data_IF_453165516696
#
_entry.id   IF_453165516696
#
_cell.length_a   1.000
_cell.length_b   1.000
_cell.length_c   1.000
_cell.angle_alpha   90.00
_cell.angle_beta   90.00
_cell.angle_gamma   90.00
#
_symmetry.space_group_name_H-M   'P 1'
#
loop_
_entity.id
_entity.type
_entity.pdbx_description
1 polymer ?
#
# COMPACT_ATOMS: atom_id res chain seq x y z
N UNK A 1 -4.22 27.84 13.79
CA UNK A 1 -4.67 28.18 12.21
C UNK A 1 -2.91 28.01 10.99
N UNK A 2 -2.84 26.82 11.49
CA UNK A 2 -1.77 27.08 10.09
C UNK A 2 -2.41 26.64 8.76
N UNK A 3 -1.69 27.48 8.03
CA UNK A 3 -2.24 27.32 6.53
C UNK A 3 -1.70 26.12 5.59
N UNK A 4 -3.44 25.65 5.14
CA UNK A 4 -2.90 24.48 4.42
C UNK A 4 -1.84 25.09 2.93
N UNK A 5 -0.85 24.84 3.21
CA UNK A 5 0.02 25.28 2.20
C UNK A 5 -0.52 24.52 0.95
N UNK A 6 -0.41 25.36 -0.46
CA UNK A 6 -1.28 24.96 -1.52
C UNK A 6 -0.33 23.68 -2.26
N UNK A 7 -1.19 22.80 -1.74
CA UNK A 7 0.32 21.49 -2.22
C UNK A 7 0.45 21.12 -3.78
N UNK A 8 -0.72 21.62 -4.65
CA UNK A 8 -0.28 22.07 -5.84
C UNK A 8 0.52 23.09 -6.45
N UNK A 9 0.89 23.76 -6.09
CA UNK A 9 2.27 24.50 -6.09
C UNK A 9 3.34 24.33 -5.35
N UNK A 10 3.48 22.79 -4.39
CA UNK A 10 4.91 22.80 -3.83
C UNK A 10 5.67 21.95 -4.60
N UNK A 11 7.18 22.27 -4.79
CA UNK A 11 8.23 22.54 -5.42
C UNK A 11 8.14 20.49 -5.81
N UNK A 12 8.14 19.75 -4.16
CA UNK A 12 8.50 18.02 -4.59
C UNK A 12 7.03 17.91 -4.90
N UNK A 13 5.95 18.72 -5.16
CA UNK A 13 4.68 17.92 -5.54
C UNK A 13 4.71 17.97 -7.48
N UNK A 14 4.65 19.24 -7.37
CA UNK A 14 5.38 19.42 -9.09
C UNK A 14 6.48 18.38 -9.98
N UNK A 15 7.24 18.36 -8.97
CA UNK A 15 8.90 17.05 -8.81
C UNK A 15 8.08 15.80 -9.05
N UNK A 16 7.18 15.47 -8.03
CA UNK A 16 6.85 14.15 -8.25
C UNK A 16 5.99 14.29 -9.63
N UNK A 17 5.05 15.14 -10.00
CA UNK A 17 3.70 14.97 -11.21
C UNK A 17 4.92 14.86 -12.11
N UNK A 18 6.04 15.49 -12.59
CA UNK A 18 6.92 15.21 -13.59
C UNK A 18 7.44 14.32 -13.72
N UNK A 19 7.53 13.34 -12.62
CA UNK A 19 8.20 11.74 -12.60
C UNK A 19 10.02 12.13 -12.29
N UNK A 20 9.80 13.09 -12.02
CA UNK A 20 11.67 13.37 -11.89
C UNK A 20 12.57 12.68 -10.97
N UNK A 21 11.69 11.92 -10.01
CA UNK A 21 12.70 11.25 -8.88
C UNK A 21 12.45 9.68 -9.50
N UNK A 22 13.67 9.03 -9.37
CA UNK A 22 13.91 7.74 -9.66
C UNK A 22 14.49 6.87 -9.10
N UNK A 23 15.11 7.67 -7.78
CA UNK A 23 15.80 6.82 -6.12
C UNK A 23 15.34 6.64 -4.89
N UNK A 24 14.15 7.04 -5.23
CA UNK A 24 12.98 7.16 -3.47
C UNK A 24 13.29 6.17 -2.58
N UNK A 25 13.86 6.40 -1.33
CA UNK A 25 13.92 5.81 -0.32
C UNK A 25 12.66 6.02 0.75
N UNK A 26 12.16 4.99 1.35
CA UNK A 26 10.84 5.13 2.06
C UNK A 26 11.41 4.53 3.65
N UNK A 27 11.34 5.24 4.73
CA UNK A 27 11.12 4.51 5.64
C UNK A 27 9.79 4.45 6.36
N UNK A 28 9.34 3.62 6.67
CA UNK A 28 8.60 3.07 7.61
C UNK A 28 8.19 2.39 8.82
N UNK A 29 7.40 2.78 9.38
CA UNK A 29 7.16 2.33 10.53
C UNK A 29 5.51 1.88 10.91
N UNK A 30 5.13 1.48 12.20
CA UNK A 30 3.96 1.11 12.51
C UNK A 30 2.69 1.22 12.33
N UNK A 31 2.60 2.76 12.01
CA UNK A 31 1.92 3.68 11.71
C UNK A 31 0.92 3.41 10.40
N UNK A 32 2.16 2.40 8.88
CA UNK A 32 1.53 2.17 7.97
C UNK A 32 0.61 0.85 8.42
N UNK A 33 0.45 0.32 9.06
CA UNK A 33 -0.70 -0.96 9.29
C UNK A 33 -1.20 -0.99 10.37
N UNK A 34 -1.57 0.37 10.61
CA UNK A 34 -2.68 0.59 11.85
C UNK A 34 -4.14 -0.04 11.25
N UNK A 35 -4.21 0.54 9.75
CA UNK A 35 -5.36 0.57 8.93
C UNK A 35 -5.77 -1.34 8.94
N UNK A 36 -4.86 -1.86 8.89
CA UNK A 36 -4.79 -3.11 8.84
C UNK A 36 -4.88 -3.86 10.06
N UNK A 37 -5.61 -3.22 11.18
CA UNK A 37 -6.25 -3.79 12.56
C UNK A 37 -4.62 -4.12 13.39
N UNK A 38 -3.52 -3.72 12.85
CA UNK A 38 -2.26 -4.40 13.44
C UNK A 38 -2.31 -2.91 14.39
N UNK A 39 -2.38 -3.16 15.79
CA UNK A 39 -1.94 -1.54 16.44
C UNK A 39 -0.37 -1.13 16.55
N UNK A 40 -0.13 -0.15 16.64
CA UNK A 40 1.93 0.42 16.42
C UNK A 40 2.00 -0.35 18.20
N UNK A 41 3.16 0.54 18.74
CA UNK A 41 3.50 0.49 19.88
C UNK A 41 3.32 1.05 21.09
N UNK A 42 2.97 2.48 20.54
CA UNK A 42 3.20 3.66 21.36
C UNK A 42 1.97 4.94 21.19
N UNK A 43 1.11 4.08 20.65
CA UNK A 43 -0.30 5.40 20.40
C UNK A 43 -1.09 5.43 21.97
N UNK A 44 -1.18 6.29 22.72
CA UNK A 44 -1.98 6.56 23.76
C UNK A 44 -3.18 5.67 23.19
N UNK A 45 -4.36 4.56 24.34
CA UNK A 45 -5.03 3.90 24.60
C UNK A 45 -5.17 2.79 23.32
N UNK A 46 -4.37 2.97 22.17
CA UNK A 46 -4.49 1.65 21.12
C UNK A 46 -3.05 1.05 21.54
N UNK A 47 -2.09 1.85 21.48
CA UNK A 47 -0.45 0.87 21.44
C UNK A 47 -0.39 -0.28 22.07
N UNK A 48 0.57 -0.98 21.59
CA UNK A 48 0.89 -2.48 22.54
C UNK A 48 1.33 -2.32 24.12
N UNK A 49 2.26 -1.04 24.11
CA UNK A 49 2.65 -1.53 25.67
C UNK A 49 1.52 -0.84 26.37
N UNK A 50 0.69 0.02 26.21
CA UNK A 50 -0.52 0.27 27.08
C UNK A 50 -1.21 -1.32 27.27
N UNK A 51 -0.79 -2.42 26.58
CA UNK A 51 -2.14 -3.71 27.18
C UNK A 51 -0.81 -4.66 27.54
N UNK A 52 0.08 -3.97 27.69
CA UNK A 52 1.11 -5.42 28.35
C UNK A 52 1.30 -5.16 30.22
N UNK A 53 -0.21 -4.82 31.13
CA UNK A 53 -0.01 -5.08 32.16
C UNK A 53 0.20 -6.08 32.85
N UNK A 54 -0.54 -7.08 32.41
CA UNK A 54 -1.05 -8.80 32.11
C UNK A 54 0.66 -9.40 32.57
N UNK A 55 1.33 -9.06 31.78
CA UNK A 55 2.72 -9.38 31.73
C UNK A 55 3.89 -9.05 32.82
N UNK A 56 3.53 -8.21 34.13
CA UNK A 56 4.12 -7.82 35.18
C UNK A 56 5.87 -7.43 34.73
N UNK A 57 5.91 -6.63 33.93
CA UNK A 57 7.12 -6.51 33.18
C UNK A 57 7.71 -4.67 34.27
N UNK A 58 8.92 -5.07 34.35
CA UNK A 58 9.20 -3.90 34.54
C UNK A 58 9.23 -2.33 33.77
N UNK A 59 9.17 -2.75 32.91
CA UNK A 59 8.83 -2.03 31.30
C UNK A 59 8.45 -2.35 30.34
N UNK A 60 7.54 -1.55 29.52
CA UNK A 60 6.48 -2.28 28.57
C UNK A 60 8.11 -2.70 27.53
N UNK A 61 9.12 -1.61 27.32
CA UNK A 61 10.03 -2.59 26.44
C UNK A 61 10.31 -3.81 26.96
N UNK A 62 10.40 -3.90 28.02
CA UNK A 62 11.58 -5.26 28.43
C UNK A 62 11.11 -6.57 27.73
N UNK A 63 9.59 -6.80 27.60
CA UNK A 63 9.32 -7.58 26.36
C UNK A 63 9.44 -8.16 25.15
N UNK A 64 10.23 -6.80 24.98
CA UNK A 64 11.45 -7.10 23.40
C UNK A 64 13.11 -6.83 23.81
N UNK A 65 13.24 -7.13 24.92
CA UNK A 65 15.00 -7.03 25.61
C UNK A 65 15.23 -8.24 25.50
N UNK A 66 16.50 -8.46 24.96
CA UNK A 66 17.25 -9.89 24.92
C UNK A 66 17.98 -9.94 26.04
N UNK A 67 18.15 -9.36 26.73
CA UNK A 67 18.70 -9.88 28.39
C UNK A 67 17.73 -10.14 29.38
N UNK A 68 16.27 -9.91 28.99
CA UNK A 68 14.58 -10.00 29.61
C UNK A 68 14.63 -11.74 29.30
N UNK A 69 14.57 -11.04 27.89
CA UNK A 69 14.22 -12.61 27.45
C UNK A 69 14.95 -14.06 27.52
N UNK A 70 16.35 -13.75 28.03
CA UNK A 70 16.81 -14.84 28.52
C UNK A 70 16.73 -15.23 29.88
N UNK A 71 16.53 -14.13 30.93
CA UNK A 71 15.64 -14.62 32.12
C UNK A 71 14.33 -15.02 32.12
N UNK A 72 13.24 -14.47 31.40
CA UNK A 72 12.08 -14.69 31.44
C UNK A 72 11.45 -14.75 30.13
N UNK A 73 11.62 -16.18 29.53
CA UNK A 73 11.47 -16.11 27.98
C UNK A 73 9.42 -15.72 27.84
N UNK A 74 8.74 -16.54 28.98
CA UNK A 74 7.42 -16.39 29.02
C UNK A 74 6.23 -15.67 28.20
N UNK A 75 6.62 -14.20 28.48
CA UNK A 75 6.19 -13.03 28.41
C UNK A 75 5.85 -12.76 26.79
N UNK A 76 7.08 -13.14 25.91
CA UNK A 76 7.19 -12.79 24.75
C UNK A 76 6.89 -14.54 24.05
N UNK A 77 6.67 -15.51 24.54
CA UNK A 77 6.68 -16.45 24.30
C UNK A 77 4.81 -16.54 24.13
N UNK A 78 3.99 -15.99 25.09
CA UNK A 78 2.38 -15.50 25.08
C UNK A 78 2.22 -14.28 24.08
N UNK A 79 2.66 -13.26 24.19
CA UNK A 79 2.54 -12.36 23.24
C UNK A 79 2.66 -12.41 21.91
N UNK A 80 4.18 -13.19 21.72
CA UNK A 80 4.56 -13.77 20.13
C UNK A 80 3.33 -14.52 19.39
N UNK A 81 2.18 -15.67 19.96
CA UNK A 81 0.92 -15.69 19.55
C UNK A 81 0.17 -14.56 18.80
N UNK A 82 0.24 -13.09 19.66
CA UNK A 82 -0.72 -12.34 19.03
C UNK A 82 -0.77 -11.70 18.35
N UNK A 83 1.14 -11.52 18.06
CA UNK A 83 1.62 -10.58 17.29
C UNK A 83 1.95 -11.64 15.74
N UNK A 84 1.61 -13.02 15.80
CA UNK A 84 2.18 -13.99 14.66
C UNK A 84 1.19 -13.19 13.51
N UNK A 85 1.79 -13.11 12.36
CA UNK A 85 1.18 -12.52 11.08
C UNK A 85 -0.24 -13.79 11.00
N UNK A 86 -1.61 -12.95 11.21
CA UNK A 86 -2.72 -13.58 11.19
C UNK A 86 -3.64 -12.82 10.20
N UNK A 87 -4.08 -13.37 8.83
CA UNK A 87 -5.07 -12.68 8.05
C UNK A 87 -5.23 -11.52 7.49
N UNK A 88 -4.27 -10.27 8.21
CA UNK A 88 -3.97 -9.06 8.56
C UNK A 88 -3.49 -8.78 5.84
N UNK A 89 -4.28 -7.87 5.62
CA UNK A 89 -4.33 -7.46 3.99
C UNK A 89 -3.41 -6.32 4.53
N UNK A 90 -2.35 -6.22 3.79
CA UNK A 90 -1.54 -4.80 3.09
C UNK A 90 -2.42 -3.83 3.10
N UNK A 91 -1.98 -2.42 3.74
CA UNK A 91 -2.95 -1.44 3.44
C UNK A 91 -2.54 -0.18 1.99
N UNK A 92 -2.99 0.52 2.59
CA UNK A 92 -3.29 1.91 1.18
C UNK A 92 -1.60 2.08 0.96
N UNK A 93 -0.69 2.24 2.01
CA UNK A 93 0.60 2.75 2.20
C UNK A 93 1.44 1.78 1.83
N UNK A 94 1.23 0.20 2.10
CA UNK A 94 1.92 -0.85 1.36
C UNK A 94 1.37 -0.92 -0.52
N UNK A 95 0.64 -0.75 -0.20
CA UNK A 95 0.71 -1.11 -2.06
C UNK A 95 1.12 -0.04 -2.34
N UNK A 96 1.01 1.66 -1.89
CA UNK A 96 1.61 2.99 -2.69
C UNK A 96 3.06 2.40 -2.71
N UNK A 97 3.90 1.86 -1.98
CA UNK A 97 5.15 1.55 -1.84
C UNK A 97 5.51 0.22 -2.97
N UNK A 98 4.29 -0.47 -3.09
CA UNK A 98 4.32 -1.39 -4.07
C UNK A 98 4.62 -0.69 -5.43
N UNK A 99 3.65 -0.12 -5.70
CA UNK A 99 3.51 1.09 -6.59
C UNK A 99 4.52 2.05 -7.35
N UNK A 100 5.31 2.46 -5.99
CA UNK A 100 6.50 2.75 -6.42
C UNK A 100 7.43 2.35 -6.90
N UNK A 101 7.40 1.03 -6.58
CA UNK A 101 8.70 -0.40 -6.86
C UNK A 101 8.54 -0.11 -8.30
N UNK A 102 7.00 -1.17 -8.63
CA UNK A 102 6.53 -1.10 -10.23
C UNK A 102 6.70 -0.18 -11.15
N UNK A 103 6.64 1.21 -11.04
CA UNK A 103 7.08 2.38 -11.94
C UNK A 103 8.20 2.67 -11.66
N UNK A 104 9.09 1.91 -11.08
CA UNK A 104 10.80 2.08 -11.03
C UNK A 104 11.36 2.95 -10.53
N UNK A 105 10.22 3.82 -9.34
CA UNK A 105 10.79 5.28 -8.80
C UNK A 105 11.39 4.49 -7.16
N UNK A 106 11.54 3.53 -6.84
CA UNK A 106 11.35 2.73 -5.60
C UNK A 106 12.84 2.55 -5.50
N UNK A 107 14.17 3.21 -4.50
CA UNK A 107 15.69 2.60 -4.64
C UNK A 107 15.22 1.67 -3.74
N UNK A 108 14.89 1.85 -2.05
CA UNK A 108 14.85 1.18 -1.36
C UNK A 108 13.70 1.77 0.02
N UNK A 109 13.01 0.70 0.34
CA UNK A 109 12.03 0.08 1.74
C UNK A 109 12.84 0.02 2.56
N UNK A 110 12.89 0.80 3.89
CA UNK A 110 13.52 0.49 5.19
C UNK A 110 12.20 -0.01 6.22
N UNK A 111 11.98 -0.74 6.63
CA UNK A 111 10.72 -1.00 7.25
C UNK A 111 11.20 -1.24 9.24
N UNK A 112 10.52 -0.93 9.90
CA UNK A 112 10.30 -0.97 11.37
C UNK A 112 9.72 -2.20 11.39
N UNK A 113 8.93 -2.46 10.70
CA UNK A 113 7.87 -3.88 11.01
C UNK A 113 8.01 -4.82 10.61
N UNK A 114 7.59 -5.56 11.18
CA UNK A 114 7.99 -7.33 11.75
C UNK A 114 6.72 -8.16 11.15
N UNK A 115 5.85 -7.19 10.88
CA UNK A 115 4.28 -7.92 10.36
C UNK A 115 4.06 -8.74 8.96
N UNK A 116 4.94 -8.53 8.11
CA UNK A 116 4.91 -9.07 7.09
C UNK A 116 4.44 -8.45 5.55
N UNK A 117 3.55 -7.42 6.17
CA UNK A 117 2.51 -6.73 5.14
C UNK A 117 3.49 -6.33 3.84
N UNK A 118 4.03 -6.15 3.99
CA UNK A 118 5.39 -4.93 2.93
C UNK A 118 5.62 -6.19 2.10
N UNK A 119 6.07 -7.40 2.35
CA UNK A 119 5.79 -8.93 1.33
C UNK A 119 4.81 -8.99 0.82
N UNK A 120 3.88 -9.39 2.06
CA UNK A 120 2.46 -9.92 0.80
C UNK A 120 1.43 -8.73 -0.27
N UNK A 121 2.06 -7.26 0.24
CA UNK A 121 1.84 -6.43 -0.84
C UNK A 121 2.74 -6.27 -2.40
N UNK A 122 4.14 -7.73 -1.99
CA UNK A 122 4.63 -7.97 -2.89
C UNK A 122 5.96 -7.09 -3.60
N UNK A 123 6.16 -6.06 -2.51
CA UNK A 123 7.71 -5.41 -2.60
C UNK A 123 8.79 -6.50 -2.55
N UNK A 124 9.64 -6.20 -3.56
CA UNK A 124 10.72 -7.46 -3.42
C UNK A 124 11.02 -7.78 -2.62
N UNK A 125 12.06 -8.90 -2.11
CA UNK A 125 13.10 -8.60 -1.15
C UNK A 125 14.74 -7.98 -1.47
N UNK A 126 14.83 -7.66 -2.79
CA UNK A 126 15.63 -6.58 -3.27
C UNK A 126 15.41 -5.08 -3.01
N UNK A 127 14.07 -4.69 -2.95
CA UNK A 127 13.84 -3.62 -2.25
C UNK A 127 13.47 -3.35 -0.88
N UNK A 128 13.27 -4.21 -0.19
CA UNK A 128 12.91 -4.63 1.15
C UNK A 128 14.21 -4.77 1.78
N UNK A 129 14.12 -3.61 3.25
CA UNK A 129 15.05 -4.18 4.67
C UNK A 129 14.22 -3.97 5.36
N UNK A 130 14.51 -5.05 6.05
CA UNK A 130 13.34 -5.40 7.19
C UNK A 130 14.17 -5.28 8.47
N UNK A 131 14.46 -3.98 9.19
CA UNK A 131 15.28 -3.07 9.86
C UNK A 131 15.13 -3.74 11.59
N UNK A 132 14.06 -4.38 11.60
CA UNK A 132 13.74 -4.75 12.84
C UNK A 132 13.52 -6.33 12.64
N UNK A 133 13.73 -7.00 11.47
CA UNK A 133 13.76 -8.72 10.48
C UNK A 133 12.16 -8.85 11.07
N UNK A 134 12.11 -10.16 11.09
CA UNK A 134 10.57 -10.51 10.67
C UNK A 134 10.47 -12.25 11.53
N UNK A 135 8.80 -12.51 11.88
CA UNK A 135 8.59 -13.44 12.63
C UNK A 135 8.74 -15.22 11.37
N UNK A 136 9.21 -14.63 10.09
CA UNK A 136 9.14 -15.78 8.93
C UNK A 136 10.43 -16.82 9.27
N UNK A 137 11.22 -16.51 10.07
CA UNK A 137 12.27 -17.61 10.71
C UNK A 137 12.64 -17.62 12.16
N UNK A 138 13.34 -18.60 12.66
CA UNK A 138 14.03 -18.34 14.02
C UNK A 138 15.34 -18.96 14.38
N UNK A 139 15.98 -18.74 14.96
CA UNK A 139 17.40 -18.64 15.53
C UNK A 139 17.28 -18.90 16.93
N UNK A 140 18.67 -19.73 17.45
CA UNK A 140 18.98 -19.84 18.49
C UNK A 140 19.45 -18.57 19.53
N UNK A 141 19.48 -18.15 20.04
CA UNK A 141 20.15 -17.04 20.89
C UNK A 141 21.79 -17.16 21.41
N UNK A 142 22.33 -18.49 21.32
CA UNK A 142 23.50 -18.93 21.87
C UNK A 142 24.39 -18.98 20.93
N UNK A 143 23.73 -19.98 19.91
CA UNK A 143 24.29 -20.84 19.16
C UNK A 143 24.66 -20.37 17.36
N UNK A 144 23.03 -19.39 17.19
CA UNK A 144 22.95 -18.87 16.13
C UNK A 144 22.66 -20.08 15.20
N UNK A 145 22.07 -21.54 15.54
CA UNK A 145 21.87 -22.42 14.88
C UNK A 145 20.49 -22.45 14.56
N UNK A 146 19.85 -22.22 12.96
CA UNK A 146 18.45 -21.94 12.86
C UNK A 146 17.33 -22.69 13.00
N UNK A 147 16.51 -22.42 13.14
CA UNK A 147 15.42 -23.45 13.79
C UNK A 147 14.30 -23.17 12.62
N UNK A 148 13.36 -24.51 12.52
CA UNK A 148 12.24 -24.57 11.15
C UNK A 148 10.94 -23.63 11.79
N UNK A 149 10.49 -22.75 10.59
CA UNK A 149 9.61 -22.01 11.10
C UNK A 149 8.52 -22.70 11.49
N UNK A 150 7.88 -23.69 10.60
CA UNK A 150 6.70 -24.64 11.32
C UNK A 150 6.97 -25.28 12.67
N UNK A 151 8.02 -25.51 13.20
CA UNK A 151 8.58 -26.13 14.23
C UNK A 151 8.15 -24.69 15.43
N UNK A 152 9.03 -23.65 15.08
CA UNK A 152 9.08 -22.35 15.98
C UNK A 152 7.22 -21.79 16.17
N UNK A 153 6.44 -22.02 15.36
CA UNK A 153 5.33 -21.74 15.16
C UNK A 153 4.57 -22.80 15.90
N UNK A 154 4.35 -24.12 16.25
CA UNK A 154 4.13 -24.65 16.68
C UNK A 154 4.68 -24.95 18.45
N UNK A 155 5.27 -24.08 18.47
CA UNK A 155 5.87 -23.78 20.00
C UNK A 155 5.20 -22.76 20.31
N UNK A 156 4.86 -21.60 19.97
CA UNK A 156 4.26 -20.01 19.72
C UNK A 156 2.83 -20.28 20.41
N UNK A 157 2.62 -21.23 19.42
CA UNK A 157 0.99 -21.28 19.18
C UNK A 157 0.42 -22.58 20.47
N UNK A 158 1.44 -22.95 21.05
CA UNK A 158 1.14 -23.93 22.11
C UNK A 158 1.50 -23.19 23.59
N UNK A 159 1.96 -21.87 23.35
CA UNK A 159 2.86 -21.27 24.46
C UNK A 159 3.72 -22.22 24.82
N UNK A 160 4.62 -22.56 24.41
CA UNK A 160 5.75 -23.26 24.82
C UNK A 160 7.30 -22.60 24.27
N UNK A 161 8.12 -22.41 25.45
CA UNK A 161 9.38 -21.79 25.01
C UNK A 161 10.12 -22.47 24.05
N UNK A 162 10.09 -21.92 23.06
CA UNK A 162 11.52 -22.58 22.00
C UNK A 162 12.60 -23.03 22.54
N UNK A 163 13.41 -24.02 22.47
CA UNK A 163 14.99 -24.38 23.09
C UNK A 163 15.29 -25.10 21.60
N UNK A 164 16.63 -24.98 21.62
CA UNK A 164 17.55 -25.28 20.57
C UNK A 164 18.17 -26.44 21.20
N UNK A 165 18.71 -27.70 20.21
CA UNK A 165 19.30 -28.72 20.76
C UNK A 165 21.07 -28.84 21.84
N UNK A 166 21.06 -27.46 21.51
CA UNK A 166 22.03 -26.83 22.64
C UNK A 166 21.95 -26.21 23.67
N UNK A 167 20.11 -26.47 24.03
CA UNK A 167 19.73 -26.22 25.59
C UNK A 167 19.25 -24.33 25.60
N UNK A 168 20.39 -23.84 24.42
CA UNK A 168 19.93 -22.27 24.21
C UNK A 168 18.42 -21.76 23.92
N UNK A 169 17.53 -20.93 24.60
CA UNK A 169 16.44 -20.41 23.62
C UNK A 169 16.43 -19.93 22.12
N UNK A 170 15.51 -20.39 21.72
CA UNK A 170 14.84 -19.96 20.21
C UNK A 170 13.86 -18.90 20.07
N UNK A 171 13.99 -17.58 19.73
CA UNK A 171 13.00 -16.71 18.92
C UNK A 171 12.85 -16.37 17.49
N UNK A 172 12.07 -15.92 17.12
CA UNK A 172 11.77 -15.33 15.54
C UNK A 172 12.94 -14.54 15.84
N UNK A 173 13.24 -14.28 14.03
CA UNK A 173 14.25 -13.50 13.75
C UNK A 173 13.95 -11.98 13.48
N UNK A 174 13.10 -11.50 14.58
CA UNK A 174 12.69 -10.15 14.79
C UNK A 174 14.35 -9.64 15.70
N UNK A 175 14.12 -8.74 15.75
CA UNK A 175 15.27 -7.95 16.48
C UNK A 175 15.23 -7.13 18.10
N UNK A 176 15.56 -7.85 18.58
CA UNK A 176 15.48 -7.73 20.10
C UNK A 176 16.27 -6.20 20.48
N UNK A 177 16.04 -5.31 21.39
CA UNK A 177 16.72 -4.35 21.97
C UNK A 177 17.91 -4.83 22.85
N UNK A 178 19.31 -4.14 22.37
CA UNK A 178 20.41 -4.96 22.45
C UNK A 178 20.80 -6.17 21.33
N UNK A 179 20.21 -6.34 20.49
CA UNK A 179 21.15 -7.24 19.63
C UNK A 179 21.32 -6.05 18.48
N UNK A 180 22.37 -6.48 17.42
CA UNK A 180 22.74 -5.90 15.79
C UNK A 180 21.71 -6.20 15.12
N UNK A 181 21.26 -4.44 14.57
CA UNK A 181 20.69 -4.86 13.08
C UNK A 181 21.30 -6.23 12.12
N UNK A 182 20.22 -6.23 11.19
CA UNK A 182 21.16 -7.28 9.98
C UNK A 182 21.56 -6.42 9.11
N UNK A 183 22.56 -6.91 8.55
CA UNK A 183 24.05 -6.54 8.11
C UNK A 183 23.21 -6.05 6.59
N UNK A 184 21.61 -6.16 6.22
CA UNK A 184 21.63 -5.23 4.96
C UNK A 184 21.07 -4.26 5.24
N UNK A 185 20.39 -3.76 6.53
CA UNK A 185 20.32 -2.52 6.79
C UNK A 185 21.87 -1.90 7.08
N UNK A 186 23.02 -1.90 7.37
CA UNK A 186 24.03 -1.17 7.28
C UNK A 186 24.60 -1.25 5.70
N UNK A 187 24.23 -2.36 5.07
CA UNK A 187 24.95 -2.04 3.61
C UNK A 187 23.92 -1.34 2.59
N UNK A 188 22.57 -1.44 2.94
CA UNK A 188 21.91 -0.79 1.79
C UNK A 188 22.15 0.81 2.44
N UNK A 189 21.76 1.07 3.79
CA UNK A 189 22.00 2.35 4.13
C UNK A 189 22.71 3.36 4.16
N UNK A 190 24.14 2.45 3.66
CA UNK A 190 25.36 3.31 3.30
C UNK A 190 24.95 3.58 1.87
N UNK A 191 24.64 2.47 1.03
CA UNK A 191 24.90 2.73 0.11
C UNK A 191 23.27 3.37 -1.38
N UNK A 192 22.34 3.60 -0.24
CA UNK A 192 21.32 3.91 -0.83
C UNK A 192 21.18 5.69 -0.76
N UNK A 193 21.46 5.93 0.44
CA UNK A 193 21.78 7.63 1.01
C UNK A 193 22.67 8.52 -0.06
N UNK A 194 23.49 7.92 -0.56
CA UNK A 194 24.37 8.60 -0.97
C UNK A 194 23.81 8.90 -2.46
N UNK A 195 22.49 8.11 -2.97
CA UNK A 195 22.14 7.85 -4.18
C UNK A 195 20.87 8.28 -4.65
N UNK A 196 20.27 8.71 -3.11
CA UNK A 196 18.52 9.14 -2.99
C UNK A 196 18.31 10.54 -3.70
N UNK A 197 17.14 11.00 -4.60
CA UNK A 197 16.62 12.07 -4.89
C UNK A 197 15.33 12.10 -3.99
N UNK A 198 14.70 11.99 -2.78
CA UNK A 198 13.38 11.72 -2.60
C UNK A 198 13.43 10.80 -0.83
N UNK A 199 13.82 10.76 0.35
CA UNK A 199 13.10 10.65 1.43
C UNK A 199 11.72 10.16 1.91
N UNK A 200 11.16 9.51 1.74
CA UNK A 200 9.56 9.58 2.21
C UNK A 200 9.49 8.77 3.35
N UNK A 201 9.02 9.38 4.41
CA UNK A 201 9.27 8.82 5.83
C UNK A 201 7.47 8.66 6.30
N UNK A 202 7.25 7.49 6.40
CA UNK A 202 5.87 7.40 6.68
C UNK A 202 5.41 6.55 8.26
N UNK A 203 4.07 6.74 8.80
CA UNK A 203 3.42 5.88 9.90
C UNK A 203 4.92 5.61 10.98
N UNK A 204 5.80 6.84 11.46
CA UNK A 204 7.06 6.29 12.68
C UNK A 204 7.10 7.15 13.19
N UNK A 205 7.53 7.10 14.23
CA UNK A 205 7.61 8.55 15.23
C UNK A 205 9.05 8.58 15.53
N UNK A 206 9.98 7.97 14.58
CA UNK A 206 11.77 7.66 14.50
C UNK A 206 12.31 7.91 16.13
N UNK A 207 12.01 6.97 16.98
CA UNK A 207 12.32 6.89 18.05
C UNK A 207 13.48 6.16 18.61
N UNK A 208 13.61 4.91 17.48
CA UNK A 208 13.99 3.88 17.66
C UNK A 208 15.23 3.90 17.21
N UNK A 209 16.65 4.29 17.88
CA UNK A 209 18.16 4.17 17.03
C UNK A 209 18.74 2.73 16.86
N UNK A 210 18.99 2.75 15.58
CA UNK A 210 19.85 3.42 14.77
C UNK A 210 18.68 3.85 13.58
N UNK A 211 17.45 3.15 13.54
CA UNK A 211 16.98 3.42 12.28
C UNK A 211 16.61 5.06 12.50
N UNK A 212 16.07 5.60 13.32
CA UNK A 212 15.76 7.06 13.90
C UNK A 212 16.77 8.07 12.91
N UNK A 213 18.13 7.87 12.58
CA UNK A 213 18.87 8.45 12.27
C UNK A 213 19.16 8.40 10.75
N UNK A 214 18.59 7.50 9.78
CA UNK A 214 18.10 7.22 8.31
C UNK A 214 17.53 8.39 7.99
N UNK A 215 16.87 9.26 8.68
CA UNK A 215 16.00 10.45 8.19
C UNK A 215 17.07 11.74 7.99
N UNK A 216 18.22 11.74 8.65
CA UNK A 216 18.79 12.95 9.12
C UNK A 216 20.29 12.49 8.20
N UNK A 217 20.38 11.06 7.92
CA UNK A 217 21.34 10.92 6.48
C UNK A 217 21.06 11.30 4.97
N UNK A 218 19.83 11.96 5.46
CA UNK A 218 19.60 12.73 3.81
C UNK A 218 20.29 13.69 3.46
N UNK A 219 20.99 14.00 2.28
CA UNK A 219 21.92 15.29 2.44
C UNK A 219 21.05 16.45 2.42
N UNK A 220 21.47 17.52 2.24
CA UNK A 220 20.53 18.86 2.66
C UNK A 220 20.07 18.91 1.60
N UNK A 221 20.25 18.68 0.58
CA UNK A 221 19.99 19.43 -0.71
C UNK A 221 18.53 17.85 -1.23
N UNK A 222 18.85 16.66 -0.83
CA UNK A 222 17.45 15.87 -1.07
C UNK A 222 16.37 16.24 -0.58
N UNK A 223 14.85 16.48 -1.23
CA UNK A 223 14.13 16.83 -0.64
C UNK A 223 13.22 15.45 0.27
N UNK A 224 12.47 15.83 1.57
CA UNK A 224 12.06 14.90 2.49
C UNK A 224 10.19 14.88 2.44
N UNK A 225 9.56 14.16 2.53
CA UNK A 225 8.03 14.12 2.55
C UNK A 225 8.27 13.40 3.95
N UNK A 226 7.33 13.38 4.67
CA UNK A 226 6.92 13.30 5.74
C UNK A 226 5.26 13.10 6.16
N UNK A 227 5.11 11.91 5.93
CA UNK A 227 3.17 11.23 6.44
C UNK A 227 3.13 10.71 7.32
N UNK A 228 2.56 11.41 8.38
CA UNK A 228 2.50 11.03 9.95
C UNK A 228 1.33 10.93 10.81
N UNK A 229 0.33 10.91 11.76
CA UNK A 229 -0.04 11.37 12.74
C UNK A 229 0.30 12.71 13.46
N UNK A 230 1.76 12.89 13.71
CA UNK A 230 2.43 14.04 14.54
C UNK A 230 4.21 14.10 13.86
N UNK A 231 4.21 15.50 13.95
CA UNK A 231 6.03 15.47 13.55
C UNK A 231 6.50 14.72 14.76
N UNK A 232 7.46 13.79 14.22
CA UNK A 232 8.51 13.11 14.83
C UNK A 232 9.42 14.46 15.33
N UNK A 233 10.31 14.10 16.60
CA UNK A 233 10.87 15.13 17.09
C UNK A 233 12.34 15.29 16.30
N UNK A 234 12.70 13.81 16.12
CA UNK A 234 13.64 13.78 15.11
C UNK A 234 14.09 13.84 13.73
N UNK A 235 13.06 13.81 13.02
CA UNK A 235 12.60 14.30 11.81
C UNK A 235 13.40 15.99 11.21
N UNK A 236 13.60 16.89 12.73
CA UNK A 236 14.02 18.04 12.54
C UNK A 236 13.56 18.96 10.91
N UNK A 237 11.91 19.41 11.08
CA UNK A 237 11.24 20.04 10.01
C UNK A 237 12.57 20.88 9.03
N UNK A 238 12.73 21.03 7.80
CA UNK A 238 13.76 21.65 6.84
C UNK A 238 12.67 22.28 5.85
N UNK A 239 13.45 23.76 5.46
CA UNK A 239 12.18 24.72 4.98
C UNK A 239 11.68 23.86 3.40
N UNK A 240 12.49 22.56 2.80
CA UNK A 240 12.42 22.30 1.88
C UNK A 240 11.56 21.26 2.09
N UNK A 241 11.16 20.18 3.39
CA UNK A 241 10.55 19.10 3.34
C UNK A 241 9.15 19.32 3.38
N UNK A 242 8.72 18.67 2.64
CA UNK A 242 6.73 18.58 3.07
C UNK A 242 6.39 18.11 3.95
N UNK A 243 5.27 18.26 4.77
CA UNK A 243 5.26 17.56 6.51
C UNK A 243 3.49 17.71 5.86
N UNK A 244 2.66 16.18 5.62
CA UNK A 244 1.96 15.74 5.74
C UNK A 244 1.19 15.39 6.69
N UNK A 245 0.30 15.97 7.79
CA UNK A 245 0.05 15.25 9.22
C UNK A 245 -1.31 14.42 8.72
N UNK A 246 -1.93 13.38 9.14
CA UNK A 246 -2.84 12.51 8.79
C UNK A 246 -2.60 11.28 8.84
N UNK A 247 -3.60 10.54 9.36
CA UNK A 247 -3.55 8.70 9.02
C UNK A 247 -2.94 8.71 7.48
N UNK A 248 -1.56 7.76 7.38
CA UNK A 248 -1.05 7.89 6.43
C UNK A 248 -1.50 7.37 5.10
N UNK A 249 -2.79 5.82 5.06
CA UNK A 249 -3.82 5.89 4.22
C UNK A 249 -4.56 7.01 3.35
N UNK A 250 -5.14 7.95 4.41
CA UNK A 250 -6.00 8.85 3.96
C UNK A 250 -5.00 10.15 3.62
N UNK A 251 -3.89 10.34 3.81
CA UNK A 251 -2.95 11.17 3.04
C UNK A 251 -2.63 11.00 1.81
N UNK A 252 -2.04 9.63 1.71
CA UNK A 252 -1.88 9.12 0.71
C UNK A 252 -3.06 9.17 -0.16
N UNK A 253 -4.25 9.12 -0.51
CA UNK A 253 -5.71 9.23 -1.05
C UNK A 253 -5.37 10.60 -1.57
N UNK A 254 -5.97 11.45 -0.24
CA UNK A 254 -6.52 12.89 -0.69
C UNK A 254 -5.65 14.00 -1.54
N UNK A 255 -4.30 13.56 -0.98
CA UNK A 255 -3.30 14.61 -1.70
C UNK A 255 -3.31 13.90 -3.26
N UNK A 256 -4.07 13.83 -4.02
CA UNK A 256 -4.07 13.60 -5.24
C UNK A 256 -3.02 13.43 -6.14
N UNK A 257 -1.81 14.36 -5.88
CA UNK A 257 -0.35 14.29 -5.94
C UNK A 257 0.19 12.95 -5.83
N UNK A 258 0.08 12.53 -4.86
CA UNK A 258 0.95 11.49 -4.54
C UNK A 258 0.07 10.13 -5.23
N UNK A 259 -0.84 10.27 -5.73
CA UNK A 259 -1.74 9.43 -6.23
C UNK A 259 -1.32 9.92 -7.65
N UNK A 260 -1.34 10.87 -8.25
CA UNK A 260 -0.46 11.48 -9.47
C UNK A 260 0.95 10.56 -9.85
N UNK A 261 1.91 10.59 -9.44
CA UNK A 261 2.93 9.15 -9.34
C UNK A 261 2.49 7.88 -9.77
N UNK A 262 1.41 7.48 -9.17
CA UNK A 262 0.80 6.22 -10.00
C UNK A 262 -0.38 7.20 -11.24
N UNK A 263 -0.43 8.01 -11.95
CA UNK A 263 -1.35 8.27 -13.05
C UNK A 263 -0.81 7.59 -14.59
N UNK A 264 -1.23 6.59 -14.76
CA UNK A 264 -1.91 6.70 -15.95
C UNK A 264 -2.64 5.20 -16.09
N UNK A 265 -2.75 4.63 -14.61
CA UNK A 265 -3.55 3.33 -14.75
C UNK A 265 -3.55 3.02 -12.89
N UNK A 266 -3.78 3.62 -12.04
CA UNK A 266 -4.09 3.06 -10.64
C UNK A 266 -5.36 2.73 -10.07
N UNK A 267 -5.95 3.21 -10.13
CA UNK A 267 -7.50 3.10 -9.61
C UNK A 267 -8.62 1.83 -10.55
N UNK A 268 -8.13 2.09 -11.23
CA UNK A 268 -8.02 1.01 -12.94
C UNK A 268 -7.60 0.14 -12.29
N UNK A 269 -6.37 0.08 -11.86
CA UNK A 269 -5.27 -1.14 -11.48
C UNK A 269 -5.74 -1.77 -10.01
N UNK A 270 -5.98 -0.90 -9.18
CA UNK A 270 -6.08 -1.37 -8.03
C UNK A 270 -7.48 -2.24 -7.91
N UNK A 271 -8.63 -1.36 -8.43
CA UNK A 271 -9.80 -1.88 -8.96
C UNK A 271 -10.01 -3.15 -9.79
N UNK A 272 -8.47 -3.25 -10.80
CA UNK A 272 -8.48 -4.63 -11.46
C UNK A 272 -7.88 -5.96 -10.49
N UNK A 273 -7.22 -5.34 -9.74
CA UNK A 273 -6.31 -6.25 -9.07
C UNK A 273 -7.01 -6.86 -7.90
N UNK A 274 -8.07 -5.93 -7.24
CA UNK A 274 -9.13 -6.51 -6.31
C UNK A 274 -9.88 -7.31 -6.88
N UNK A 275 -10.60 -6.59 -7.88
CA UNK A 275 -11.59 -8.21 -8.91
C UNK A 275 -10.76 -9.24 -9.44
N UNK A 276 -9.47 -9.26 -9.73
CA UNK A 276 -8.85 -10.42 -9.95
C UNK A 276 -8.43 -11.44 -9.18
N UNK A 277 -8.20 -11.04 -8.00
CA UNK A 277 -7.90 -11.43 -6.58
C UNK A 277 -8.97 -12.14 -5.83
N UNK A 278 -10.40 -11.60 -6.37
CA UNK A 278 -11.55 -12.21 -6.05
C UNK A 278 -12.14 -12.10 -4.34
N UNK A 279 -11.81 -10.68 -4.03
CA UNK A 279 -11.88 -10.29 -2.61
C UNK A 279 -12.98 -10.34 -2.27
N UNK A 280 -13.79 -11.17 -1.65
CA UNK A 280 -15.07 -11.06 -1.44
C UNK A 280 -15.91 -9.68 -0.58
N UNK A 281 -14.82 -8.96 0.11
CA UNK A 281 -15.07 -8.52 1.33
C UNK A 281 -14.64 -6.71 0.89
N UNK A 282 -14.73 -6.61 -0.53
CA UNK A 282 -14.36 -4.67 -1.20
C UNK A 282 -15.50 -4.43 -1.59
N UNK A 283 -16.87 -4.43 -1.11
CA UNK A 283 -17.55 -3.56 -1.31
C UNK A 283 -17.48 -2.62 -0.99
N UNK A 284 -17.05 -1.59 -0.14
CA UNK A 284 -16.79 -0.19 0.07
C UNK A 284 -15.79 0.03 -0.43
N UNK A 285 -14.65 -0.54 -0.60
CA UNK A 285 -13.88 -0.11 -1.33
C UNK A 285 -13.98 0.65 -2.69
N UNK A 286 -14.53 -0.58 -3.78
CA UNK A 286 -15.13 -0.32 -4.98
C UNK A 286 -15.72 0.95 -4.94
N UNK A 287 -16.59 0.84 -4.17
CA UNK A 287 -17.98 2.20 -3.50
C UNK A 287 -16.87 3.73 -3.23
N UNK A 288 -16.33 3.57 -2.46
CA UNK A 288 -15.04 4.54 -2.47
C UNK A 288 -14.54 4.76 -3.52
N UNK A 289 -13.94 4.21 -4.51
CA UNK A 289 -13.22 4.30 -5.71
C UNK A 289 -14.02 5.06 -6.52
N UNK A 290 -15.96 4.84 -6.90
CA UNK A 290 -16.52 4.73 -7.26
C UNK A 290 -17.10 6.28 -7.29
N UNK A 291 -17.27 6.50 -6.17
CA UNK A 291 -17.49 7.95 -5.81
C UNK A 291 -16.16 8.90 -6.10
N UNK A 292 -15.69 8.79 -5.88
CA UNK A 292 -13.89 9.51 -5.65
C UNK A 292 -13.60 9.89 -7.64
N UNK A 293 -13.92 8.61 -8.57
CA UNK A 293 -13.82 8.79 -9.86
C UNK A 293 -14.66 9.46 -10.71
N UNK A 294 -15.78 9.24 -9.67
CA UNK A 294 -16.94 10.04 -10.68
C UNK A 294 -16.71 11.51 -10.35
N UNK A 295 -16.25 11.86 -9.52
CA UNK A 295 -16.19 13.52 -9.21
C UNK A 295 -14.91 13.66 -10.06
N UNK A 296 -13.57 12.67 -10.47
CA UNK A 296 -12.72 13.19 -11.67
C UNK A 296 -12.98 12.75 -12.61
N UNK A 297 -14.20 12.29 -13.02
CA UNK A 297 -14.52 11.82 -14.77
C UNK A 297 -14.43 12.89 -15.44
N UNK A 298 -15.08 14.09 -15.05
CA UNK A 298 -15.51 14.88 -15.35
C UNK A 298 -14.10 16.17 -16.18
N UNK A 299 -13.67 15.11 -16.90
CA UNK A 299 -12.87 15.99 -17.89
C UNK A 299 -11.01 15.66 -18.03
N UNK A 300 -10.45 14.80 -16.84
CA UNK A 300 -9.07 14.85 -16.73
C UNK A 300 -8.61 13.22 -17.44
N UNK A 301 -9.95 12.40 -17.42
CA UNK A 301 -8.94 11.02 -18.11
C UNK A 301 -9.12 10.75 -19.59
N UNK A 302 -8.16 9.85 -20.01
CA UNK A 302 -8.09 9.90 -21.40
C UNK A 302 -8.71 8.42 -21.46
N UNK A 303 -9.20 8.31 -23.18
CA UNK A 303 -9.58 7.43 -23.63
C UNK A 303 -9.22 6.00 -23.22
N UNK A 304 -8.15 5.58 -22.53
CA UNK A 304 -7.41 4.56 -22.08
C UNK A 304 -7.53 4.94 -20.83
N UNK A 305 -7.72 5.38 -20.02
CA UNK A 305 -8.18 5.91 -18.37
C UNK A 305 -9.60 4.98 -18.50
N UNK A 306 -10.52 5.69 -19.57
CA UNK A 306 -11.73 5.21 -19.07
C UNK A 306 -12.53 4.24 -19.34
N UNK A 307 -11.41 3.30 -20.54
CA UNK A 307 -11.38 2.01 -20.95
C UNK A 307 -10.97 1.05 -19.61
N UNK A 308 -9.89 1.30 -18.97
CA UNK A 308 -9.26 0.74 -18.22
C UNK A 308 -9.94 0.60 -16.70
N UNK A 309 -10.26 1.63 -16.26
CA UNK A 309 -11.59 1.87 -15.14
C UNK A 309 -12.97 0.56 -15.49
N UNK A 310 -13.46 0.94 -16.55
CA UNK A 310 -14.12 0.36 -17.14
C UNK A 310 -14.05 -1.42 -16.78
N UNK A 311 -12.92 -1.24 -17.46
CA UNK A 311 -12.75 -2.84 -17.33
C UNK A 311 -12.43 -3.67 -16.29
N UNK A 312 -11.84 -2.94 -15.31
CA UNK A 312 -11.96 -3.54 -13.68
C UNK A 312 -13.15 -3.30 -13.33
N UNK A 313 -13.57 -2.20 -13.07
CA UNK A 313 -15.08 -2.13 -12.25
C UNK A 313 -15.85 -3.41 -13.16
N UNK A 314 -15.95 -3.59 -14.39
CA UNK A 314 -16.94 -4.43 -15.08
C UNK A 314 -15.95 -5.88 -14.86
N UNK A 315 -15.40 -5.89 -15.04
CA UNK A 315 -14.65 -7.56 -14.08
C UNK A 315 -14.86 -8.01 -12.38
N UNK A 316 -14.86 -6.84 -11.65
CA UNK A 316 -15.69 -6.55 -10.83
C UNK A 316 -17.11 -7.17 -10.14
N UNK A 317 -18.00 -6.86 -11.49
CA UNK A 317 -19.43 -6.71 -11.69
C UNK A 317 -19.56 -8.56 -11.39
N UNK A 318 -19.03 -9.38 -11.52
CA UNK A 318 -19.31 -10.64 -11.47
C UNK A 318 -19.09 -11.07 -9.95
N UNK A 319 -18.78 -10.65 -8.55
CA UNK A 319 -18.34 -10.85 -7.81
C UNK A 319 -19.69 -9.75 -6.56
N UNK A 320 -20.03 -11.28 -5.63
CA UNK A 320 -21.34 -11.16 -5.39
C UNK A 320 -21.80 -9.75 -4.19
N UNK A 321 -20.61 -9.33 -3.97
CA UNK A 321 -20.56 -8.19 -3.31
C UNK A 321 -20.36 -6.64 -4.01
N UNK A 322 -20.23 -6.55 -5.01
CA UNK A 322 -19.79 -5.82 -6.04
C UNK A 322 -21.29 -5.21 -6.91
N UNK A 323 -21.65 -6.47 -7.23
CA UNK A 323 -23.53 -6.37 -7.67
C UNK A 323 -23.93 -5.12 -6.77
N UNK A 324 -23.86 -4.94 -5.81
CA UNK A 324 -24.82 -4.16 -5.28
C UNK A 324 -24.20 -2.73 -5.31
N UNK A 325 -23.08 -2.53 -5.05
CA UNK A 325 -22.36 -1.36 -5.70
C UNK A 325 -22.24 -0.50 -7.28
N UNK A 326 -22.13 -1.46 -7.60
CA UNK A 326 -22.27 -1.35 -8.91
C UNK A 326 -23.43 -0.66 -9.07
N UNK A 327 -24.83 -1.03 -9.32
CA UNK A 327 -25.96 -0.39 -9.32
C UNK A 327 -26.09 1.09 -8.65
N UNK A 328 -25.26 1.02 -7.51
CA UNK A 328 -25.80 2.33 -6.95
C UNK A 328 -25.01 3.44 -7.13
N UNK A 329 -23.24 2.99 -7.80
CA UNK A 329 -22.94 4.28 -8.00
C UNK A 329 -22.61 4.42 -9.51
N UNK A 330 -23.27 5.81 -9.87
CA UNK A 330 -23.84 6.19 -11.26
C UNK A 330 -22.56 5.94 -12.52
N UNK A 331 -20.72 5.38 -11.63
CA UNK A 331 -19.88 5.34 -12.46
C UNK A 331 -20.01 5.21 -13.52
N UNK A 332 -20.79 4.10 -14.12
CA UNK A 332 -20.98 3.50 -15.58
C UNK A 332 -21.71 4.17 -16.54
N UNK A 333 -22.68 5.18 -16.08
CA UNK A 333 -23.38 6.29 -16.58
C UNK A 333 -22.20 7.26 -17.35
N UNK A 334 -21.30 7.61 -15.82
CA UNK A 334 -20.63 9.05 -15.73
C UNK A 334 -19.35 8.66 -16.98
N UNK A 335 -18.79 7.57 -17.01
CA UNK A 335 -17.91 6.88 -18.02
C UNK A 335 -18.44 6.88 -19.34
N UNK A 336 -19.83 6.17 -19.70
CA UNK A 336 -20.65 6.58 -21.13
C UNK A 336 -20.89 8.00 -21.35
N UNK A 337 -21.04 8.87 -20.60
CA UNK A 337 -20.75 10.21 -21.38
C UNK A 337 -20.02 10.40 -21.51
N UNK A 338 -18.70 10.45 -20.44
CA UNK A 338 -17.32 11.06 -20.83
C UNK A 338 -16.89 10.56 -22.05
N UNK A 339 -16.61 9.10 -22.12
CA UNK A 339 -16.33 8.32 -23.45
C UNK A 339 -17.16 8.73 -24.70
N UNK A 340 -18.47 8.95 -24.78
CA UNK A 340 -19.25 9.16 -25.69
C UNK A 340 -18.86 10.90 -26.09
N UNK A 341 -18.00 11.93 -25.28
CA UNK A 341 -17.19 13.00 -25.62
C UNK A 341 -16.54 13.04 -26.36
N UNK A 342 -15.32 11.73 -25.99
CA UNK A 342 -14.31 11.26 -26.15
C UNK A 342 -13.70 10.34 -27.68
N UNK A 343 -14.99 9.88 -27.76
CA UNK A 343 -15.01 8.60 -29.03
C UNK A 343 -13.86 8.68 -29.89
N UNK A 344 -13.45 9.57 -30.67
CA UNK A 344 -12.43 10.11 -31.21
C UNK A 344 -11.21 9.48 -31.34
N UNK A 345 -11.11 9.90 -29.99
CA UNK A 345 -9.65 9.87 -29.14
C UNK A 345 -9.32 8.38 -28.93
N UNK A 346 -10.47 7.10 -29.09
CA UNK A 346 -10.05 5.81 -28.37
C UNK A 346 -9.21 5.39 -29.86
N UNK A 347 -8.44 4.54 -29.18
CA UNK A 347 -7.85 3.81 -30.22
C UNK A 347 -9.01 1.90 -30.25
N UNK A 348 -8.85 1.50 -31.37
CA UNK A 348 -9.69 0.47 -31.64
C UNK A 348 -10.07 -0.70 -30.23
N UNK A 349 -8.53 -0.88 -29.38
CA UNK A 349 -8.46 -1.46 -28.33
C UNK A 349 -9.46 -1.14 -27.40
N UNK A 350 -8.75 0.22 -27.18
CA UNK A 350 -9.54 0.88 -26.08
C UNK A 350 -10.96 0.77 -26.19
N UNK A 351 -11.48 1.22 -27.58
CA UNK A 351 -12.76 0.79 -27.80
C UNK A 351 -13.71 -0.20 -27.54
N UNK A 352 -12.94 -1.35 -28.19
CA UNK A 352 -13.44 -2.96 -27.52
C UNK A 352 -13.33 -3.33 -25.76
N UNK A 353 -12.22 -3.04 -25.25
CA UNK A 353 -12.71 -2.88 -23.97
C UNK A 353 -13.27 -2.29 -22.78
N UNK A 354 -13.02 -1.22 -23.65
CA UNK A 354 -14.70 0.00 -23.00
C UNK A 354 -15.94 -0.94 -22.97
N UNK A 355 -16.07 -1.20 -24.52
CA UNK A 355 -17.87 -1.89 -24.22
C UNK A 355 -17.40 -3.51 -24.02
N UNK A 356 -16.68 -4.24 -23.84
CA UNK A 356 -16.52 -5.37 -23.07
C UNK A 356 -16.97 -5.11 -21.70
N UNK A 357 -16.44 -4.20 -21.42
CA UNK A 357 -16.92 -4.20 -19.37
C UNK A 357 -18.25 -3.65 -19.40
N UNK A 358 -18.66 -2.55 -20.63
CA UNK A 358 -19.85 -2.69 -20.62
C UNK A 358 -21.42 -3.64 -20.54
N UNK A 359 -20.73 -5.08 -21.55
CA UNK A 359 -21.29 -5.96 -21.62
C UNK A 359 -21.39 -7.05 -20.00
N UNK A 360 -20.09 -6.90 -19.76
CA UNK A 360 -20.01 -7.79 -18.72
C UNK A 360 -20.92 -7.24 -17.68
N UNK A 361 -21.01 -5.97 -17.07
CA UNK A 361 -21.74 -5.53 -15.87
C UNK A 361 -23.28 -5.33 -16.37
N UNK A 362 -23.56 -5.73 -17.90
CA UNK A 362 -24.96 -5.60 -18.24
C UNK A 362 -25.56 -7.18 -17.85
N UNK A 363 -24.69 -8.05 -17.48
CA UNK A 363 -24.55 -9.68 -17.87
C UNK A 363 -24.74 -10.69 -16.23
N UNK A 364 -23.95 -9.30 -15.70
CA UNK A 364 -24.02 -9.57 -14.23
C UNK A 364 -25.30 -9.00 -13.19
N UNK A 365 -26.41 -7.93 -14.30
CA UNK A 365 -26.69 -7.68 -13.48
C UNK A 365 -26.57 -6.09 -12.89
N UNK A 366 -25.60 -6.02 -12.91
CA UNK A 366 -25.07 -4.14 -12.54
C UNK A 366 -25.17 -2.87 -12.66
N UNK A 367 -25.70 -3.48 -13.89
CA UNK A 367 -25.83 -2.00 -14.59
C UNK A 367 -27.37 -2.67 -16.11
N UNK A 368 -28.13 -1.26 -15.88
CA UNK A 368 -29.41 -1.39 -16.46
C UNK A 368 -28.87 -0.70 -17.25
N UNK A 369 -29.98 -0.74 -19.05
CA UNK A 369 -29.65 0.06 -19.93
C UNK A 369 -30.08 1.25 -19.78
N UNK A 370 -29.21 2.39 -19.80
CA UNK A 370 -28.92 3.89 -19.30
C UNK A 370 -29.06 4.93 -20.90
N UNK A 371 -30.12 5.82 -20.82
CA UNK A 371 -29.50 6.87 -22.23
C UNK A 371 -28.35 6.67 -22.53
N UNK A 372 -27.35 7.30 -21.59
CA UNK A 372 -26.00 7.65 -21.91
C UNK A 372 -24.99 6.36 -22.62
N UNK A 373 -25.25 5.09 -22.23
CA UNK A 373 -24.70 3.85 -22.33
C UNK A 373 -24.87 3.48 -24.27
N UNK A 374 -26.32 3.99 -24.45
CA UNK A 374 -27.50 4.03 -25.81
C UNK A 374 -26.46 4.66 -26.64
N UNK A 375 -26.27 5.91 -26.19
CA UNK A 375 -25.93 7.11 -27.33
C UNK A 375 -24.21 6.55 -27.04
N UNK A 376 -23.61 6.13 -26.40
CA UNK A 376 -22.14 5.62 -26.62
C UNK A 376 -21.76 4.73 -27.38
N UNK A 377 -23.23 3.62 -27.60
CA UNK A 377 -23.12 2.36 -28.68
C UNK A 377 -23.36 2.64 -29.73
N UNK A 378 -24.55 4.00 -30.28
CA UNK A 378 -24.88 4.07 -31.35
C UNK A 378 -23.48 5.36 -32.05
N UNK A 379 -22.94 6.03 -31.47
CA UNK A 379 -21.60 6.26 -31.66
C UNK A 379 -20.43 5.91 -31.91
N UNK A 380 -20.17 5.03 -31.31
CA UNK A 380 -19.82 3.70 -31.79
C UNK A 380 -19.75 3.13 -32.77
N UNK A 381 -20.55 2.83 -33.20
CA UNK A 381 -21.10 1.85 -33.94
C UNK A 381 -21.03 2.77 -35.41
N UNK A 382 -21.22 4.24 -35.35
CA UNK A 382 -20.85 5.07 -36.27
C UNK A 382 -19.22 5.55 -36.39
N UNK A 383 -18.34 5.80 -35.79
CA UNK A 383 -17.06 5.88 -35.20
C UNK A 383 -16.58 4.49 -36.46
N UNK A 384 -17.07 3.46 -36.19
CA UNK A 384 -16.55 2.89 -36.51
C UNK A 384 -16.83 2.09 -38.24
N UNK A 385 -17.93 2.29 -38.28
CA UNK A 385 -18.08 2.41 -39.62
C UNK A 385 -17.62 3.24 -40.58
N UNK A 386 -17.62 4.88 -39.86
CA UNK A 386 -16.60 5.84 -40.81
C UNK A 386 -14.65 5.21 -40.76
N UNK A 387 -14.61 4.89 -39.75
CA UNK A 387 -12.92 4.22 -40.06
C UNK A 387 -12.44 2.95 -40.51
N UNK A 388 -13.82 2.54 -40.96
CA UNK A 388 -13.75 0.92 -41.60
C UNK A 388 -15.07 0.66 -42.53
N UNK A 389 -15.44 1.36 -43.73
CA UNK A 389 -16.56 1.65 -44.68
C UNK A 389 -16.69 0.36 -45.12
N UNK A 390 -16.31 -0.94 -45.15
CA UNK A 390 -16.47 -2.55 -45.74
C UNK A 390 -16.92 -3.24 -44.68
N UNK A 391 -16.47 -2.72 -43.31
CA UNK A 391 -16.96 -3.37 -42.44
C UNK A 391 -18.72 -3.45 -41.91
N UNK A 392 -19.63 -4.78 -41.90
CA UNK A 392 -20.95 -4.52 -41.46
C UNK A 392 -20.91 -3.90 -39.91
N UNK A 393 -21.47 -3.33 -38.94
CA UNK A 393 -21.19 -2.85 -37.71
C UNK A 393 -21.84 -4.04 -36.93
N UNK A 394 -23.00 -5.21 -37.58
CA UNK A 394 -23.78 -5.96 -36.79
C UNK A 394 -22.56 -7.76 -36.96
N UNK A 395 -21.01 -7.61 -37.86
CA UNK A 395 -20.30 -8.42 -37.88
C UNK A 395 -19.06 -7.93 -36.40
N UNK A 396 -19.37 -7.20 -35.85
CA UNK A 396 -18.41 -7.18 -34.54
C UNK A 396 -19.20 -7.30 -33.39
N UNK A 397 -20.33 -8.24 -33.06
CA UNK A 397 -20.28 -8.87 -31.86
C UNK A 397 -20.64 -7.98 -30.89
N UNK A 398 -20.94 -6.80 -30.81
CA UNK A 398 -21.02 -5.75 -29.92
C UNK A 398 -22.80 -5.91 -29.01
N UNK A 399 -23.45 -6.47 -28.85
CA UNK A 399 -24.50 -6.63 -28.12
C UNK A 399 -24.73 -8.01 -27.79
#
# INVERSE_FOLDING_TARGET
MEGTEDLDSHPIVQRLRRGEFCNVVVLAGAGISVSAGIPDFRSPGTGLYENLQEYDLPEPEAIFSLSYFRQNPEPFTRLAKELWPVDAQPTVSHLFVRVLERKGFLRRHFTQNIDGLDSAAGISEQRLVKAHGSFGAGHCIDCNRAFHEDRLREHIFGGKVARCSCKGLVKPDIVFFGEDLPAKFRTCSKQDFDRCDLVLCMGTSLQVEPFASLVTRAPACVPRILINLNLPEAFRRRPADLVLLGECDHMIWKEDTLMLILQNTSASSLAWSFAKLGVQDSGELFQALAEELEGRLAGELTAQGLANVAWAFGTAAGLASFARTAEQSGLFRVIAREAAGKLRTFRPKELTNLLQAFARAKDTGSLQMAPELQQLLEASVKTVAEKAPDCDPRDLCIL
#
